data_IF_094816487704
#
_entry.id   IF_094816487704
#
_cell.length_a   1.000
_cell.length_b   1.000
_cell.length_c   1.000
_cell.angle_alpha   90.00
_cell.angle_beta   90.00
_cell.angle_gamma   90.00
#
_symmetry.space_group_name_H-M   'P 1'
#
loop_
_entity.id
_entity.type
_entity.pdbx_description
1 polymer ?
#
# COMPACT_ATOMS: atom_id res chain seq x y z
N UNK A 1 14.16 17.60 41.88
CA UNK A 1 14.65 18.81 41.33
C UNK A 1 14.21 18.84 40.16
N UNK A 2 13.47 19.36 39.34
CA UNK A 2 13.65 19.64 38.09
C UNK A 2 13.72 19.02 36.85
N UNK A 3 12.73 18.14 36.55
CA UNK A 3 12.47 17.44 35.15
C UNK A 3 11.98 18.60 34.57
N UNK A 4 12.82 18.83 33.58
CA UNK A 4 12.43 20.20 33.04
C UNK A 4 11.55 19.53 31.21
N UNK A 5 10.71 19.69 31.23
CA UNK A 5 9.83 19.16 30.38
C UNK A 5 9.99 20.58 28.97
N UNK A 6 10.94 20.18 27.71
CA UNK A 6 11.15 21.08 27.21
C UNK A 6 9.92 21.29 26.53
N UNK A 7 8.93 22.59 26.57
CA UNK A 7 8.04 22.83 26.10
C UNK A 7 8.30 24.22 25.25
N UNK A 8 8.61 24.52 24.05
CA UNK A 8 8.18 25.77 23.25
C UNK A 8 7.54 25.99 23.48
N UNK A 9 7.36 27.24 24.18
CA UNK A 9 6.04 28.55 23.84
C UNK A 9 5.07 28.17 22.73
N UNK A 10 4.07 28.76 23.14
CA UNK A 10 3.40 28.45 21.85
C UNK A 10 3.01 30.31 21.80
N UNK A 11 3.05 30.13 20.03
CA UNK A 11 3.11 31.47 19.60
C UNK A 11 1.73 32.06 19.99
N UNK A 12 1.80 33.36 20.59
CA UNK A 12 0.42 34.27 20.91
C UNK A 12 0.39 34.85 20.03
N UNK A 13 -1.38 35.18 19.85
CA UNK A 13 -2.04 35.62 18.80
C UNK A 13 -2.38 36.77 18.59
N UNK A 14 -1.30 37.23 17.59
CA UNK A 14 -1.92 38.51 16.56
C UNK A 14 -2.70 38.07 15.46
N UNK A 15 -4.48 39.13 15.66
CA UNK A 15 -5.10 39.14 14.95
C UNK A 15 -4.97 39.51 13.23
N UNK A 16 -5.15 38.63 12.69
CA UNK A 16 -4.83 38.85 11.02
C UNK A 16 -4.07 37.86 10.19
N UNK A 17 -4.19 37.74 9.40
CA UNK A 17 -3.68 36.55 8.20
C UNK A 17 -2.63 35.84 8.33
N UNK A 18 -1.36 36.98 9.00
CA UNK A 18 -0.01 36.24 9.34
C UNK A 18 0.14 35.75 10.54
N UNK A 19 -0.74 36.04 11.61
CA UNK A 19 -0.94 35.35 12.84
C UNK A 19 -1.27 34.06 12.65
N UNK A 20 -2.14 33.59 11.81
CA UNK A 20 -2.83 32.01 11.47
C UNK A 20 -1.69 31.06 10.89
N UNK A 21 -0.97 31.96 9.89
CA UNK A 21 0.02 31.20 9.29
C UNK A 21 1.15 31.01 9.90
N UNK A 22 1.32 31.65 11.26
CA UNK A 22 2.26 31.76 11.88
C UNK A 22 2.05 30.44 12.87
N UNK A 23 0.70 30.42 13.50
CA UNK A 23 0.22 29.32 14.33
C UNK A 23 0.30 28.02 13.44
N UNK A 24 -0.47 27.92 12.09
CA UNK A 24 -0.47 26.55 11.29
C UNK A 24 1.00 26.15 10.84
N UNK A 25 2.31 26.91 10.91
CA UNK A 25 3.67 26.30 10.81
C UNK A 25 3.81 25.93 12.12
N UNK A 26 3.83 26.72 13.20
CA UNK A 26 3.98 26.09 14.56
C UNK A 26 3.71 24.68 14.63
N UNK A 27 2.29 24.35 14.53
CA UNK A 27 1.24 23.14 14.67
C UNK A 27 1.95 21.81 14.04
N UNK A 28 2.53 22.39 12.54
CA UNK A 28 3.36 21.43 11.88
C UNK A 28 4.35 20.85 12.13
N UNK A 29 5.33 21.76 12.67
CA UNK A 29 6.63 21.89 13.28
C UNK A 29 6.59 20.97 14.58
N UNK A 30 5.62 21.13 15.44
CA UNK A 30 5.86 20.30 16.43
C UNK A 30 5.19 18.86 16.22
N UNK A 31 4.22 19.04 15.58
CA UNK A 31 3.91 17.57 15.10
C UNK A 31 4.49 16.17 14.43
N UNK A 32 5.78 17.24 13.88
CA UNK A 32 6.43 16.82 12.90
C UNK A 32 7.75 16.68 13.74
N UNK A 33 8.23 17.43 14.78
CA UNK A 33 9.12 16.89 16.10
C UNK A 33 8.86 16.10 16.91
N UNK A 34 7.35 15.58 17.14
CA UNK A 34 7.10 14.89 17.68
C UNK A 34 6.73 13.37 17.36
N UNK A 35 6.41 13.23 16.41
CA UNK A 35 6.48 12.59 15.13
C UNK A 35 8.24 11.21 15.41
N UNK A 36 8.77 12.60 15.44
CA UNK A 36 10.60 12.60 15.20
C UNK A 36 10.51 11.66 16.33
N UNK A 37 10.57 12.21 17.45
CA UNK A 37 10.57 12.04 18.84
C UNK A 37 10.11 10.69 19.14
N UNK A 38 9.00 10.38 19.14
CA UNK A 38 8.48 8.99 18.68
C UNK A 38 8.77 7.95 18.22
N UNK A 39 9.51 8.19 16.66
CA UNK A 39 9.73 7.18 16.11
C UNK A 39 11.38 7.09 16.42
N UNK A 40 11.89 7.99 17.04
CA UNK A 40 13.74 7.28 17.57
C UNK A 40 13.58 7.08 19.30
N UNK A 41 11.94 6.77 19.78
CA UNK A 41 11.89 6.58 20.98
C UNK A 41 11.63 4.88 20.74
N UNK A 42 10.77 4.50 19.72
CA UNK A 42 10.76 3.62 19.02
C UNK A 42 11.55 2.68 18.60
N UNK A 43 12.52 3.07 18.27
CA UNK A 43 14.25 2.88 17.39
C UNK A 43 15.15 2.27 18.67
N UNK A 44 15.03 3.07 19.72
CA UNK A 44 15.73 2.94 21.03
C UNK A 44 14.95 1.45 21.45
N UNK A 45 13.79 1.55 21.62
CA UNK A 45 13.06 0.51 22.65
C UNK A 45 13.31 -0.82 21.38
N UNK A 46 13.20 -1.29 20.34
CA UNK A 46 13.61 -1.88 19.75
C UNK A 46 14.37 -2.69 19.44
N UNK A 47 15.58 -1.46 19.39
CA UNK A 47 17.23 -1.69 19.94
C UNK A 47 17.51 -2.42 21.02
N UNK A 48 16.92 -1.88 21.81
CA UNK A 48 16.80 -2.05 23.30
C UNK A 48 16.80 -4.02 23.62
N UNK A 49 15.77 -3.94 23.03
CA UNK A 49 14.82 -5.38 22.85
C UNK A 49 15.55 -6.47 22.07
N UNK A 50 16.52 -6.31 21.27
CA UNK A 50 17.29 -6.70 20.37
C UNK A 50 18.69 -7.28 20.89
N UNK A 51 19.32 -6.34 21.56
CA UNK A 51 19.87 -6.26 22.34
C UNK A 51 19.88 -7.15 23.79
N UNK A 52 18.79 -6.71 24.53
CA UNK A 52 18.96 -8.38 25.55
C UNK A 52 18.06 -9.43 24.92
N UNK A 53 18.03 -9.78 23.98
CA UNK A 53 17.65 -11.20 23.50
C UNK A 53 19.14 -11.76 23.37
N UNK A 54 19.55 -10.88 22.69
CA UNK A 54 21.14 -11.24 21.82
C UNK A 54 22.05 -11.66 23.16
N UNK A 55 22.11 -10.72 24.74
CA UNK A 55 22.29 -11.21 25.69
C UNK A 55 21.85 -12.68 26.58
N UNK A 56 20.28 -12.70 26.43
CA UNK A 56 19.84 -13.79 26.59
C UNK A 56 20.80 -15.12 25.90
N UNK A 57 20.85 -15.10 24.87
CA UNK A 57 21.22 -16.30 23.67
C UNK A 57 22.96 -16.27 24.07
N UNK A 58 23.72 -15.42 24.75
CA UNK A 58 24.78 -15.85 24.84
C UNK A 58 25.51 -16.37 26.45
N UNK A 59 25.88 -17.54 26.21
CA UNK A 59 26.19 -18.15 27.37
C UNK A 59 27.91 -17.35 27.84
N UNK A 60 28.45 -17.12 27.24
CA UNK A 60 29.61 -16.21 27.53
C UNK A 60 29.84 -14.38 27.36
N UNK A 61 29.70 -13.90 28.51
CA UNK A 61 29.89 -12.35 28.39
C UNK A 61 28.71 -12.03 27.97
N UNK A 62 28.33 -10.59 29.31
CA UNK A 62 27.76 -9.43 28.61
C UNK A 62 27.69 -8.35 27.72
N UNK A 63 27.18 -8.23 26.88
CA UNK A 63 27.67 -7.42 25.77
C UNK A 63 27.44 -6.26 26.43
N UNK A 64 28.20 -4.82 26.04
CA UNK A 64 27.64 -3.85 26.60
C UNK A 64 28.25 -2.93 25.73
N UNK A 65 27.04 -2.20 25.23
CA UNK A 65 27.96 -0.91 24.01
C UNK A 65 27.92 0.54 24.34
N UNK A 66 28.75 1.22 24.56
CA UNK A 66 29.99 2.73 24.88
C UNK A 66 28.48 3.37 24.05
N UNK A 67 28.23 4.69 24.52
CA UNK A 67 27.59 5.66 24.18
C UNK A 67 27.70 6.43 22.59
N UNK A 68 29.14 6.19 22.62
CA UNK A 68 29.23 6.22 21.08
C UNK A 68 29.43 5.45 19.98
N UNK A 69 29.04 3.83 20.44
CA UNK A 69 29.00 2.72 19.80
C UNK A 69 27.54 2.92 18.91
N UNK A 70 26.76 3.30 19.82
CA UNK A 70 25.15 4.26 19.38
C UNK A 70 25.15 4.80 18.60
N UNK A 71 26.23 5.93 18.26
CA UNK A 71 26.32 7.04 17.40
C UNK A 71 26.78 5.89 16.48
N UNK A 72 28.00 5.52 15.94
CA UNK A 72 28.16 5.06 15.19
C UNK A 72 27.16 4.38 13.96
N UNK A 73 26.57 3.61 14.88
CA UNK A 73 25.46 2.71 14.42
C UNK A 73 24.41 3.13 14.10
N UNK A 74 24.17 4.42 14.54
CA UNK A 74 23.02 5.36 14.22
C UNK A 74 23.38 6.14 12.32
N UNK A 75 25.51 6.48 12.83
CA UNK A 75 26.04 7.04 11.32
C UNK A 75 25.50 5.70 10.14
N UNK A 76 25.76 4.77 10.08
CA UNK A 76 25.32 3.56 9.23
C UNK A 76 24.31 3.72 8.57
N UNK A 77 23.05 3.90 9.57
CA UNK A 77 21.82 4.36 9.20
C UNK A 77 21.29 5.24 8.74
N UNK A 78 22.07 6.30 8.44
CA UNK A 78 21.66 7.77 8.30
C UNK A 78 21.59 7.74 6.49
N UNK A 79 22.66 6.94 5.86
CA UNK A 79 22.71 6.95 4.41
C UNK A 79 21.56 6.51 3.79
N UNK A 80 20.15 5.86 4.31
CA UNK A 80 19.22 5.43 4.00
C UNK A 80 18.49 6.99 4.03
N UNK A 81 18.39 8.03 3.09
CA UNK A 81 17.81 8.96 2.81
C UNK A 81 16.76 8.40 2.15
N UNK A 82 15.55 7.44 2.27
CA UNK A 82 14.27 7.41 1.51
C UNK A 82 14.57 9.23 0.63
N UNK A 83 14.48 9.28 -0.36
CA UNK A 83 14.73 10.69 -1.12
C UNK A 83 12.81 10.40 -0.63
N UNK A 84 12.36 12.23 0.25
CA UNK A 84 11.04 12.69 0.38
C UNK A 84 10.24 12.17 -1.12
N UNK A 85 9.86 11.02 -1.23
CA UNK A 85 8.72 10.93 -2.57
C UNK A 85 8.00 12.37 -2.36
N UNK A 86 8.32 13.15 -3.56
CA UNK A 86 7.37 14.27 -3.61
C UNK A 86 5.89 13.45 -3.62
N UNK A 87 5.30 13.49 -2.61
CA UNK A 87 4.11 13.70 -2.35
C UNK A 87 3.45 14.87 -3.47
N UNK A 88 3.27 14.32 -4.78
CA UNK A 88 2.56 15.48 -5.65
C UNK A 88 1.18 15.27 -4.72
N UNK A 89 1.32 16.79 -4.62
CA UNK A 89 -0.31 17.62 -3.65
C UNK A 89 -1.16 16.58 -4.19
N UNK A 90 -2.01 16.09 -3.54
CA UNK A 90 -3.37 15.18 -3.93
C UNK A 90 -4.03 16.14 -4.80
N UNK A 91 -4.10 15.65 -6.11
CA UNK A 91 -4.73 16.28 -6.91
C UNK A 91 -5.99 15.87 -6.06
N UNK A 92 -6.46 17.42 -5.48
CA UNK A 92 -7.57 17.70 -5.27
C UNK A 92 -8.70 16.48 -5.71
N UNK A 93 -8.90 15.84 -4.81
CA UNK A 93 -9.99 14.44 -5.17
C UNK A 93 -11.52 14.70 -5.82
N UNK A 94 -11.16 15.09 -7.32
CA UNK A 94 -12.08 14.42 -8.29
C UNK A 94 -12.58 12.97 -7.68
N UNK A 95 -13.94 13.42 -6.43
CA UNK A 95 -14.43 11.88 -6.88
C UNK A 95 -14.80 11.02 -7.96
N UNK A 96 -13.48 10.42 -8.94
CA UNK A 96 -14.35 9.09 -9.73
C UNK A 96 -15.34 8.72 -9.30
N UNK A 97 -16.13 8.57 -9.89
CA UNK A 97 -17.50 7.65 -9.65
C UNK A 97 -17.35 6.59 -10.21
N UNK A 98 -16.24 6.00 -9.05
CA UNK A 98 -15.74 4.63 -9.33
C UNK A 98 -14.57 3.88 -8.88
N UNK A 99 -14.48 2.62 -7.91
CA UNK A 99 -13.34 2.33 -8.06
C UNK A 99 -12.97 2.09 -6.18
N UNK A 100 -11.81 1.96 -5.50
CA UNK A 100 -11.51 1.47 -3.97
C UNK A 100 -11.29 3.20 -3.36
N UNK A 101 -11.77 3.37 -2.15
CA UNK A 101 -11.54 4.48 -1.36
C UNK A 101 -10.66 4.49 -0.51
N UNK A 102 -9.64 5.50 -1.25
CA UNK A 102 -8.28 5.80 -0.82
C UNK A 102 -8.13 6.70 0.69
N UNK A 103 -9.34 7.09 1.13
CA UNK A 103 -9.61 7.97 2.17
C UNK A 103 -9.17 7.25 3.88
N UNK A 104 -8.15 7.73 4.43
CA UNK A 104 -7.73 7.65 5.53
C UNK A 104 -8.87 7.15 6.50
N UNK A 105 -10.08 7.78 6.54
CA UNK A 105 -11.25 7.28 7.31
C UNK A 105 -11.92 6.49 6.73
N UNK A 106 -11.95 5.59 5.57
CA UNK A 106 -12.18 4.28 4.97
C UNK A 106 -12.59 4.04 5.65
N UNK A 107 -13.77 2.44 5.36
CA UNK A 107 -14.54 1.43 6.31
C UNK A 107 -12.74 0.51 6.17
N UNK A 108 -12.19 0.52 5.29
CA UNK A 108 -10.70 -0.39 5.38
C UNK A 108 -10.06 0.24 6.07
N UNK A 109 -9.57 1.88 6.10
CA UNK A 109 -8.70 2.10 6.68
C UNK A 109 -8.84 1.84 8.18
N UNK A 110 -10.07 1.74 8.78
CA UNK A 110 -10.23 1.87 10.25
C UNK A 110 -10.52 0.35 10.55
N UNK A 111 -10.81 -0.68 10.07
CA UNK A 111 -10.83 -2.02 9.79
C UNK A 111 -9.46 -1.96 10.04
N UNK A 112 -8.40 -1.90 9.14
CA UNK A 112 -6.60 -1.88 9.56
C UNK A 112 -6.54 -2.26 11.07
N UNK A 113 -7.05 -0.65 11.26
CA UNK A 113 -6.68 -0.33 13.04
C UNK A 113 -7.60 -1.21 13.90
N UNK A 114 -8.13 -1.48 13.80
CA UNK A 114 -8.93 -2.36 14.42
C UNK A 114 -8.14 -3.48 14.58
N UNK A 115 -8.14 -4.18 13.95
CA UNK A 115 -6.87 -5.54 13.42
C UNK A 115 -5.99 -5.62 14.70
N UNK A 116 -5.41 -4.16 14.29
CA UNK A 116 -3.69 -3.49 15.20
C UNK A 116 -4.42 -3.67 16.33
N UNK A 117 -5.54 -3.46 16.58
CA UNK A 117 -5.69 -3.33 18.13
C UNK A 117 -6.64 -4.85 18.71
N UNK A 118 -6.25 -5.94 18.05
CA UNK A 118 -6.38 -7.33 18.28
C UNK A 118 -8.12 -7.33 18.44
N UNK A 119 -8.88 -6.33 17.55
CA UNK A 119 -10.75 -6.75 17.37
C UNK A 119 -10.80 -7.04 16.09
N UNK A 120 -10.21 -8.75 16.07
CA UNK A 120 -10.52 -9.63 14.21
C UNK A 120 -11.30 -10.05 14.58
N UNK A 121 -12.45 -9.44 13.66
CA UNK A 121 -13.94 -10.57 13.41
C UNK A 121 -13.60 -11.23 12.17
N UNK A 122 -14.83 -12.17 11.93
CA UNK A 122 -14.56 -12.97 10.43
C UNK A 122 -15.25 -12.32 9.38
N UNK A 123 -15.36 -11.19 9.59
CA UNK A 123 -16.36 -10.59 8.49
C UNK A 123 -15.44 -10.30 7.09
N UNK A 124 -16.33 -9.58 6.39
CA UNK A 124 -15.83 -8.51 5.28
C UNK A 124 -16.04 -7.91 5.39
N UNK A 125 -14.80 -6.28 4.53
CA UNK A 125 -14.79 -4.68 5.22
C UNK A 125 -14.82 -4.72 3.46
N UNK A 126 -16.07 -3.69 3.09
CA UNK A 126 -16.17 -3.07 1.67
C UNK A 126 -15.12 -2.42 1.51
N UNK A 127 -14.53 -1.88 0.08
CA UNK A 127 -13.33 -1.15 -0.29
C UNK A 127 -13.55 -0.29 -0.88
N UNK A 128 -14.44 -0.59 -1.76
CA UNK A 128 -15.02 0.44 -2.65
C UNK A 128 -15.97 -0.49 -3.63
N UNK A 129 -16.01 0.11 -5.24
CA UNK A 129 -16.25 -0.94 -6.19
C UNK A 129 -14.81 -1.20 -7.00
N UNK A 130 -15.02 -1.88 -8.33
CA UNK A 130 -14.14 -1.99 -9.73
C UNK A 130 -13.62 -1.39 -9.69
N UNK A 131 -11.98 -1.06 -9.56
CA UNK A 131 -11.64 -0.13 -10.19
C UNK A 131 -11.81 0.42 -11.74
N UNK A 132 -11.18 0.98 -12.15
CA UNK A 132 -11.63 1.27 -13.71
C UNK A 132 -10.30 0.39 -14.99
N UNK A 133 -9.06 0.21 -14.09
CA UNK A 133 -8.37 -0.43 -14.74
C UNK A 133 -8.77 -2.04 -14.79
N UNK A 134 -9.27 -2.15 -14.03
CA UNK A 134 -9.81 -3.58 -14.11
C UNK A 134 -11.06 -4.03 -14.79
N UNK A 135 -12.07 -3.25 -14.67
CA UNK A 135 -13.11 -3.13 -15.63
C UNK A 135 -12.93 -2.64 -16.94
N UNK A 136 -11.67 -2.19 -17.48
CA UNK A 136 -11.23 -2.16 -18.75
C UNK A 136 -10.63 -3.33 -19.21
N UNK A 137 -9.86 -3.99 -18.45
CA UNK A 137 -10.11 -5.96 -18.19
C UNK A 137 -11.01 -6.79 -18.53
N UNK A 138 -12.47 -6.44 -18.37
CA UNK A 138 -13.57 -7.09 -18.56
C UNK A 138 -13.64 -7.74 -16.87
N UNK A 139 -13.55 -7.09 -16.08
CA UNK A 139 -13.61 -7.18 -14.94
C UNK A 139 -15.26 -7.21 -14.54
N UNK A 140 -16.26 -7.51 -14.39
CA UNK A 140 -17.82 -6.69 -13.70
C UNK A 140 -17.52 -5.25 -12.74
N UNK A 141 -18.47 -4.66 -12.79
CA UNK A 141 -18.63 -3.69 -12.17
C UNK A 141 -19.30 -3.82 -10.99
N UNK A 142 -18.38 -4.25 -9.65
CA UNK A 142 -18.91 -4.80 -8.47
C UNK A 142 -18.39 -4.33 -6.97
N UNK A 143 -18.60 -4.42 -6.06
CA UNK A 143 -18.21 -4.55 -4.69
C UNK A 143 -16.67 -5.23 -5.02
N UNK A 144 -16.28 -4.44 -3.95
CA UNK A 144 -14.81 -4.58 -3.95
C UNK A 144 -15.02 -4.88 -2.14
N UNK A 145 -14.21 -6.25 -1.77
CA UNK A 145 -13.74 -6.46 0.18
C UNK A 145 -12.54 -7.22 0.24
N UNK A 146 -12.22 -7.02 1.47
CA UNK A 146 -11.49 -8.61 1.80
C UNK A 146 -11.92 -8.78 2.85
N UNK A 147 -11.46 -10.03 3.58
CA UNK A 147 -12.00 -10.95 4.64
C UNK A 147 -11.13 -10.02 6.37
N UNK A 148 -11.11 -9.59 7.26
CA UNK A 148 -10.38 -9.42 8.44
C UNK A 148 -9.52 -10.21 8.30
N UNK A 149 -9.82 -11.37 8.97
CA UNK A 149 -8.20 -13.21 8.42
C UNK A 149 -7.56 -12.34 7.79
N UNK A 150 -7.82 -11.99 6.40
CA UNK A 150 -6.87 -11.66 5.91
C UNK A 150 -6.00 -10.78 5.97
N UNK A 151 -6.57 -9.85 6.34
CA UNK A 151 -5.64 -8.66 6.72
C UNK A 151 -4.75 -8.77 8.07
N UNK A 152 -5.40 -9.54 9.22
CA UNK A 152 -4.56 -10.25 10.05
C UNK A 152 -3.35 -10.97 9.77
N UNK A 153 -3.66 -12.10 8.48
CA UNK A 153 -2.38 -13.15 8.30
C UNK A 153 -1.40 -11.62 7.49
N UNK A 154 -2.10 -11.09 7.08
CA UNK A 154 -1.34 -10.25 5.66
C UNK A 154 -0.09 -9.30 7.01
N UNK A 155 -0.62 -8.99 8.27
CA UNK A 155 0.06 -8.26 8.96
C UNK A 155 0.58 -9.04 10.00
N UNK A 156 0.52 -10.16 9.73
CA UNK A 156 0.83 -11.29 11.13
C UNK A 156 2.12 -11.38 11.65
N UNK A 157 3.19 -11.18 11.00
CA UNK A 157 4.67 -11.15 11.43
C UNK A 157 4.50 -9.90 12.12
N UNK A 158 4.48 -8.55 11.90
CA UNK A 158 4.11 -7.31 12.74
C UNK A 158 3.31 -7.38 13.46
N UNK A 159 2.37 -8.27 13.76
CA UNK A 159 1.57 -8.19 14.76
C UNK A 159 2.50 -9.20 16.09
N UNK A 160 3.29 -9.70 15.63
CA UNK A 160 3.82 -10.61 16.61
C UNK A 160 3.26 -11.90 16.61
N UNK A 161 1.95 -12.12 15.67
CA UNK A 161 1.56 -13.57 15.87
C UNK A 161 2.59 -14.87 15.29
N UNK A 162 3.19 -15.88 16.21
CA UNK A 162 3.65 -16.82 16.05
C UNK A 162 3.34 -17.65 15.34
N UNK A 163 3.75 -18.44 14.02
CA UNK A 163 3.58 -18.73 13.03
C UNK A 163 2.56 -20.31 13.37
N UNK A 164 2.90 -21.17 14.61
CA UNK A 164 1.94 -22.00 14.85
C UNK A 164 1.96 -23.09 13.46
N UNK A 165 0.86 -23.60 13.12
CA UNK A 165 0.50 -24.37 12.04
C UNK A 165 -0.12 -23.04 10.57
N UNK A 166 0.12 -21.99 11.20
CA UNK A 166 -0.14 -20.86 9.64
C UNK A 166 1.14 -20.95 9.13
N UNK A 167 1.53 -21.02 7.77
CA UNK A 167 2.53 -20.78 7.25
C UNK A 167 2.78 -20.15 6.06
N UNK A 168 1.58 -19.17 6.53
CA UNK A 168 1.57 -17.87 5.32
C UNK A 168 1.43 -16.49 5.74
N UNK A 169 2.22 -16.42 7.28
CA UNK A 169 2.09 -15.14 7.77
C UNK A 169 3.12 -14.24 6.97
N UNK A 170 2.65 -12.93 6.91
CA UNK A 170 3.36 -11.61 5.95
C UNK A 170 3.29 -10.63 6.77
N UNK A 171 4.85 -9.61 6.91
CA UNK A 171 5.26 -8.52 7.57
C UNK A 171 4.51 -7.45 6.47
N UNK A 172 3.53 -7.57 6.22
CA UNK A 172 3.21 -6.09 5.64
C UNK A 172 2.58 -4.96 6.90
N UNK A 173 3.50 -3.43 6.63
CA UNK A 173 2.79 -3.20 8.33
C UNK A 173 1.49 -2.35 7.77
N UNK A 174 0.77 -1.59 8.85
CA UNK A 174 -0.50 -1.38 8.55
C UNK A 174 -0.87 -0.26 7.84
N UNK A 175 0.19 1.20 7.99
CA UNK A 175 0.79 1.99 6.89
C UNK A 175 0.90 1.15 5.44
N UNK A 176 1.39 0.70 5.63
CA UNK A 176 1.83 -0.19 4.13
C UNK A 176 -0.05 -0.63 3.58
N UNK A 177 -0.04 -0.97 4.66
CA UNK A 177 -1.88 -1.79 4.06
C UNK A 177 -2.47 -0.97 3.50
N UNK A 178 -2.93 0.38 4.12
CA UNK A 178 -3.79 1.25 3.80
C UNK A 178 -3.29 2.01 2.89
N UNK A 179 -2.47 1.73 2.34
CA UNK A 179 -2.17 1.92 0.95
C UNK A 179 -2.50 1.44 -0.71
N UNK A 180 -3.02 -0.03 0.05
CA UNK A 180 -3.65 -0.80 -0.95
C UNK A 180 -4.66 -0.53 -1.89
N UNK A 181 -5.94 0.39 -1.37
CA UNK A 181 -7.17 1.28 -2.53
C UNK A 181 -6.21 1.63 -3.49
N UNK A 182 -5.36 3.18 -2.81
CA UNK A 182 -4.50 3.48 -4.01
C UNK A 182 -3.68 2.60 -5.33
N UNK A 183 -3.12 1.96 -4.48
CA UNK A 183 -2.19 1.08 -5.52
C UNK A 183 -2.78 -0.42 -6.39
N UNK A 184 -4.13 -0.53 -6.20
CA UNK A 184 -5.50 -1.15 -6.88
C UNK A 184 -6.18 -0.29 -7.42
N UNK A 185 -6.03 1.08 -7.77
CA UNK A 185 -6.81 2.02 -8.40
C UNK A 185 -6.00 2.18 -9.88
N UNK A 186 -4.42 2.80 -9.14
CA UNK A 186 -3.46 2.77 -10.50
C UNK A 186 -2.16 1.43 -10.24
N UNK A 187 -2.14 0.46 -10.28
CA UNK A 187 -1.00 -0.57 -10.52
C UNK A 187 0.19 -0.54 -11.10
N UNK A 188 0.79 -1.29 -11.31
CA UNK A 188 1.95 -1.07 -12.04
C UNK A 188 1.46 -1.91 -12.95
N UNK A 189 1.00 -3.49 -12.58
CA UNK A 189 0.84 -4.42 -13.96
C UNK A 189 -0.50 -5.06 -13.34
N UNK A 190 -1.16 -5.78 -13.81
CA UNK A 190 -2.04 -6.89 -13.69
C UNK A 190 -1.66 -7.70 -14.85
N UNK A 191 -2.00 -8.71 -14.21
CA UNK A 191 -1.41 -10.30 -14.59
C UNK A 191 -2.45 -11.30 -14.76
N UNK A 192 -3.23 -12.10 -15.35
CA UNK A 192 -3.98 -13.46 -14.99
C UNK A 192 -3.36 -14.83 -14.57
N UNK A 193 -4.19 -15.21 -13.63
CA UNK A 193 -3.56 -16.49 -12.78
C UNK A 193 -3.51 -17.50 -14.41
N UNK A 194 -2.68 -18.63 -13.96
CA UNK A 194 -2.24 -19.66 -15.00
C UNK A 194 -2.79 -20.81 -14.65
N UNK A 195 -3.06 -20.67 -13.16
CA UNK A 195 -3.85 -21.88 -12.57
C UNK A 195 -5.54 -21.78 -12.10
N UNK A 196 -6.13 -20.57 -12.16
CA UNK A 196 -7.34 -19.94 -11.87
C UNK A 196 -7.38 -19.26 -12.63
N UNK A 197 -8.31 -19.19 -13.62
CA UNK A 197 -9.06 -18.32 -14.33
C UNK A 197 -9.69 -16.93 -13.94
N UNK A 198 -9.81 -17.98 -12.25
CA UNK A 198 -11.30 -16.46 -11.09
C UNK A 198 -9.96 -15.93 -10.67
N UNK A 199 -8.56 -15.97 -10.52
CA UNK A 199 -7.65 -15.09 -9.71
C UNK A 199 -6.77 -14.03 -11.26
N UNK A 200 -6.77 -12.61 -10.49
CA UNK A 200 -5.89 -11.46 -10.87
C UNK A 200 -4.90 -10.99 -9.73
N UNK A 201 -3.34 -10.82 -10.22
CA UNK A 201 -2.61 -10.65 -9.54
C UNK A 201 -1.95 -9.41 -10.02
N UNK A 202 -1.68 -8.71 -9.20
CA UNK A 202 -2.10 -7.05 -9.13
C UNK A 202 -0.39 -7.00 -8.44
N UNK A 203 0.37 -5.91 -9.53
CA UNK A 203 2.03 -5.87 -8.94
C UNK A 203 2.15 -4.25 -8.58
N UNK A 204 2.06 -3.85 -7.50
CA UNK A 204 1.76 -2.50 -6.28
C UNK A 204 3.48 -1.92 -6.54
N UNK A 205 3.81 -0.79 -6.16
CA UNK A 205 4.61 0.16 -5.74
C UNK A 205 5.33 -0.51 -4.39
N UNK A 206 4.32 -1.54 -3.32
CA UNK A 206 4.76 -1.26 -1.84
C UNK A 206 5.99 -2.41 -1.76
N UNK A 207 5.95 -2.12 -0.97
CA UNK A 207 7.51 -3.14 -0.44
C UNK A 207 7.27 -3.76 0.81
N UNK A 208 6.95 -5.30 1.13
CA UNK A 208 7.48 -6.38 2.63
C UNK A 208 8.49 -6.06 2.79
N UNK A 209 9.33 -5.63 4.11
CA UNK A 209 10.34 -6.61 4.52
C UNK A 209 10.03 -7.51 4.87
N UNK A 210 11.25 -8.28 4.58
CA UNK A 210 11.45 -9.70 5.19
C UNK A 210 11.55 -9.98 6.45
N UNK A 211 10.94 -9.77 7.62
CA UNK A 211 12.15 -10.11 8.89
C UNK A 211 13.38 -10.87 8.96
N UNK A 212 13.39 -12.42 8.55
CA UNK A 212 14.19 -13.04 8.23
C UNK A 212 15.38 -12.98 7.66
N UNK A 213 15.33 -12.11 6.96
CA UNK A 213 16.40 -11.52 5.50
C UNK A 213 16.76 -10.21 5.99
N UNK A 214 16.05 -9.23 6.10
CA UNK A 214 15.88 -7.90 6.12
C UNK A 214 15.56 -7.18 4.42
N UNK A 215 15.38 -8.17 3.29
CA UNK A 215 15.17 -7.72 1.94
C UNK A 215 13.60 -7.36 1.72
N UNK A 216 13.56 -6.01 0.91
CA UNK A 216 12.30 -5.92 0.65
C UNK A 216 11.92 -6.47 -0.59
N UNK A 217 10.98 -7.32 -0.73
CA UNK A 217 10.04 -7.53 -1.76
C UNK A 217 8.87 -7.10 -2.19
N UNK A 218 8.96 -6.69 -3.87
CA UNK A 218 7.41 -6.34 -4.34
C UNK A 218 5.86 -6.76 -3.60
N UNK A 219 5.21 -5.97 -3.40
CA UNK A 219 4.04 -6.57 -2.96
C UNK A 219 3.10 -6.71 -4.25
N UNK A 220 2.07 -7.96 -4.12
CA UNK A 220 1.49 -8.13 -5.24
C UNK A 220 -0.32 -8.37 -4.03
N UNK A 221 -1.01 -8.16 -4.97
CA UNK A 221 -2.31 -8.61 -4.17
C UNK A 221 -2.94 -9.33 -5.69
N UNK A 222 -3.51 -10.59 -4.64
CA UNK A 222 -4.56 -11.19 -5.69
C UNK A 222 -6.04 -11.27 -5.35
N UNK A 223 -6.70 -10.75 -6.01
CA UNK A 223 -7.82 -10.62 -6.80
C UNK A 223 -8.40 -11.81 -7.31
N UNK A 224 -9.67 -12.37 -6.84
CA UNK A 224 -10.61 -13.41 -7.02
C UNK A 224 -11.87 -13.32 -7.37
N UNK A 225 -11.99 -13.11 -8.33
CA UNK A 225 -14.19 -13.16 -8.93
C UNK A 225 -14.49 -14.28 -8.08
N UNK A 226 -15.73 -13.89 -7.39
CA UNK A 226 -16.34 -15.20 -6.47
C UNK A 226 -17.52 -15.18 -6.98
N UNK A 227 -18.19 -15.56 -7.30
CA UNK A 227 -19.91 -15.78 -7.44
C UNK A 227 -20.52 -16.38 -5.78
N UNK A 228 -21.70 -14.99 -5.28
CA UNK A 228 -22.27 -15.63 -4.11
C UNK A 228 -23.11 -16.63 -4.35
N UNK A 229 -24.04 -17.07 -3.38
CA UNK A 229 -25.29 -18.04 -3.38
C UNK A 229 -26.45 -17.36 -4.63
N UNK A 230 -26.65 -16.06 -4.75
CA UNK A 230 -27.56 -15.43 -5.66
C UNK A 230 -26.70 -15.23 -7.12
N UNK A 231 -25.87 -15.61 -7.40
CA UNK A 231 -25.28 -15.16 -8.98
C UNK A 231 -24.47 -14.05 -8.88
N UNK A 232 -24.79 -13.29 -7.87
CA UNK A 232 -23.71 -11.75 -7.65
C UNK A 232 -22.12 -11.88 -7.85
N UNK A 233 -21.67 -11.41 -9.07
CA UNK A 233 -19.99 -11.67 -8.84
C UNK A 233 -19.65 -10.44 -7.60
N UNK A 234 -18.77 -10.69 -7.11
CA UNK A 234 -18.00 -9.85 -6.31
C UNK A 234 -16.57 -10.32 -6.49
N UNK A 235 -15.67 -9.10 -6.35
CA UNK A 235 -14.58 -8.86 -6.35
C UNK A 235 -13.89 -9.10 -4.68
N UNK A 236 -12.84 -10.46 -4.43
CA UNK A 236 -12.44 -10.34 -3.49
C UNK A 236 -10.75 -9.78 -3.50
N UNK A 237 -10.46 -9.21 -2.04
CA UNK A 237 -8.77 -9.33 -2.22
C UNK A 237 -8.19 -10.83 -1.26
N UNK A 238 -8.12 -11.84 -1.86
CA UNK A 238 -7.83 -13.00 -1.35
C UNK A 238 -6.39 -13.09 -0.42
N UNK A 239 -5.77 -12.24 -1.08
CA UNK A 239 -3.81 -12.27 -0.05
C UNK A 239 -3.37 -10.89 -0.80
N UNK A 240 -2.74 -10.45 -0.09
CA UNK A 240 -1.13 -9.21 0.03
C UNK A 240 -0.08 -9.01 0.64
N UNK A 241 0.55 -10.02 -0.50
CA UNK A 241 2.56 -10.22 -0.01
C UNK A 241 3.49 -9.55 -0.94
N UNK A 242 4.76 -9.76 -0.49
CA UNK A 242 5.82 -9.51 -0.94
C UNK A 242 6.38 -11.19 -1.92
N UNK A 243 6.74 -10.88 -3.25
CA UNK A 243 6.68 -11.63 -3.92
C UNK A 243 8.12 -11.98 -4.58
N UNK A 244 9.09 -12.75 -4.87
CA UNK A 244 10.52 -12.63 -4.82
C UNK A 244 10.29 -12.54 -6.60
N UNK A 245 12.02 -11.10 -6.98
CA UNK A 245 11.80 -11.00 -8.54
C UNK A 245 11.62 -12.02 -9.34
N UNK A 246 12.13 -13.28 -9.26
CA UNK A 246 12.17 -14.57 -9.86
C UNK A 246 10.78 -14.70 -10.24
N UNK A 247 9.95 -15.01 -9.51
CA UNK A 247 8.63 -15.21 -9.39
C UNK A 247 7.47 -13.86 -10.39
N UNK A 248 8.08 -12.61 -10.17
CA UNK A 248 7.40 -11.90 -11.11
C UNK A 248 7.88 -11.76 -12.21
N UNK A 249 9.43 -11.76 -13.00
CA UNK A 249 9.95 -12.80 -13.69
C UNK A 249 9.42 -13.39 -14.81
N UNK A 250 9.03 -14.53 -14.23
CA UNK A 250 8.30 -15.34 -14.77
C UNK A 250 6.64 -15.30 -14.91
N UNK A 251 5.80 -14.72 -14.05
CA UNK A 251 4.88 -14.14 -14.35
C UNK A 251 4.83 -12.89 -15.63
N UNK A 252 5.84 -12.59 -15.78
CA UNK A 252 5.80 -11.33 -16.93
C UNK A 252 6.08 -12.13 -18.61
N UNK A 253 7.59 -12.94 -18.39
CA UNK A 253 7.99 -13.86 -19.24
C UNK A 253 6.64 -15.20 -19.94
N UNK A 254 6.16 -15.29 -19.03
CA UNK A 254 4.41 -16.29 -19.14
C UNK A 254 3.79 -16.06 -20.15
N UNK A 255 3.82 -14.68 -20.51
CA UNK A 255 2.77 -14.04 -21.12
C UNK A 255 1.37 -13.48 -20.30
N UNK A 256 1.21 -13.86 -19.07
CA UNK A 256 -0.22 -13.36 -18.41
C UNK A 256 -0.25 -11.73 -17.94
N UNK A 257 0.60 -11.00 -18.44
CA UNK A 257 0.29 -9.83 -18.21
C UNK A 257 -1.20 -9.38 -18.84
N UNK A 258 -1.95 -8.64 -18.38
CA UNK A 258 -3.11 -7.95 -19.22
C UNK A 258 -3.08 -6.67 -18.99
N UNK A 259 -2.20 -5.81 -18.21
CA UNK A 259 -2.03 -4.33 -18.04
C UNK A 259 -0.72 -4.04 -17.43
N UNK A 260 0.24 -3.06 -18.18
CA UNK A 260 0.70 -2.68 -17.64
C UNK A 260 1.16 -0.56 -17.71
N UNK A 261 1.73 -0.31 -16.62
CA UNK A 261 1.67 1.24 -16.75
C UNK A 261 3.39 1.35 -16.80
N UNK A 262 3.54 1.94 -18.29
CA UNK A 262 4.55 1.68 -18.75
C UNK A 262 5.94 2.76 -17.70
N UNK A 263 5.56 3.78 -17.21
CA UNK A 263 5.88 4.27 -16.58
C UNK A 263 6.31 4.17 -15.20
N UNK A 264 5.26 3.67 -14.31
CA UNK A 264 5.61 2.81 -12.97
C UNK A 264 6.34 1.29 -13.22
N UNK A 265 5.71 0.65 -14.38
CA UNK A 265 6.68 -0.27 -14.87
C UNK A 265 8.55 -0.20 -14.84
N UNK A 266 9.04 0.73 -15.64
CA UNK A 266 10.40 1.25 -15.89
C UNK A 266 10.87 1.43 -14.78
N UNK A 267 10.12 2.21 -13.79
CA UNK A 267 10.49 2.51 -12.68
C UNK A 267 11.00 1.12 -11.42
N UNK A 268 9.92 0.34 -11.64
CA UNK A 268 9.83 -0.95 -11.12
C UNK A 268 11.05 -1.62 -11.50
N UNK A 269 10.92 -1.97 -12.93
CA UNK A 269 12.26 -2.87 -13.50
C UNK A 269 13.74 -2.21 -12.93
N UNK A 270 14.30 -1.21 -12.96
CA UNK A 270 15.00 -0.33 -12.55
C UNK A 270 15.71 -0.52 -11.36
N UNK A 271 14.57 -0.54 -10.51
CA UNK A 271 14.32 -0.71 -8.80
C UNK A 271 15.13 -2.19 -8.48
N UNK A 272 13.84 -2.80 -9.30
CA UNK A 272 14.23 -4.12 -8.80
C UNK A 272 15.50 -5.09 -9.64
N UNK A 273 16.22 -4.68 -10.40
CA UNK A 273 17.07 -4.50 -11.48
C UNK A 273 16.92 -5.74 -11.89
N UNK A 274 15.85 -6.27 -12.27
CA UNK A 274 14.67 -6.72 -13.58
C UNK A 274 15.24 -6.51 -14.60
N UNK A 275 15.94 -7.74 -14.91
CA UNK A 275 16.13 -7.90 -17.07
C UNK A 275 15.41 -8.25 -17.13
N UNK A 276 14.51 -8.13 -18.56
CA UNK A 276 13.65 -8.55 -18.85
C UNK A 276 13.43 -9.18 -20.64
N UNK A 277 13.07 -9.98 -21.68
CA UNK A 277 13.43 -10.56 -22.69
C UNK A 277 13.10 -9.66 -23.98
N UNK A 278 12.59 -8.72 -23.34
CA UNK A 278 11.77 -8.01 -24.21
C UNK A 278 10.93 -6.86 -23.38
N UNK A 279 10.80 -5.59 -24.43
CA UNK A 279 10.86 -3.91 -24.13
C UNK A 279 9.59 -3.25 -23.84
N UNK A 280 9.28 -3.06 -22.26
CA UNK A 280 7.95 -2.79 -21.85
C UNK A 280 7.42 -1.22 -21.99
N UNK A 281 8.67 -0.68 -22.68
CA UNK A 281 8.30 0.51 -23.33
C UNK A 281 7.89 0.58 -24.71
N UNK A 282 8.17 -0.24 -25.47
CA UNK A 282 7.54 -0.25 -26.77
C UNK A 282 6.06 -0.62 -26.89
N UNK A 283 5.80 0.50 -27.32
CA UNK A 283 3.89 0.39 -27.84
C UNK A 283 3.54 -1.14 -29.05
N UNK A 284 4.66 -1.17 -29.26
CA UNK A 284 4.73 -2.03 -31.06
C UNK A 284 4.63 -3.18 -30.39
N UNK A 285 5.85 -3.41 -29.22
CA UNK A 285 5.76 -4.90 -28.60
C UNK A 285 4.18 -5.37 -27.59
N UNK A 286 3.98 -4.67 -26.95
CA UNK A 286 2.84 -4.23 -25.83
C UNK A 286 1.87 -4.29 -26.55
N UNK A 287 1.66 -3.79 -27.99
CA UNK A 287 0.41 -4.15 -28.66
C UNK A 287 0.10 -5.51 -29.29
N UNK A 288 1.45 -5.80 -29.80
CA UNK A 288 1.61 -7.43 -30.50
C UNK A 288 1.13 -8.12 -29.28
N UNK A 289 1.30 -7.62 -28.00
CA UNK A 289 0.64 -8.83 -27.21
C UNK A 289 -0.12 -8.43 -26.42
N UNK A 290 -1.20 -7.90 -26.82
CA UNK A 290 -2.38 -7.50 -26.18
C UNK A 290 -2.61 -6.94 -25.11
N UNK A 291 -1.43 -6.10 -24.13
CA UNK A 291 -1.12 -5.42 -23.13
C UNK A 291 -2.02 -4.19 -23.35
N UNK A 292 -2.33 -3.69 -22.10
CA UNK A 292 -3.34 -2.37 -21.79
C UNK A 292 -2.45 -1.60 -21.50
N UNK A 293 -2.26 -0.87 -21.58
CA UNK A 293 -1.78 0.66 -21.03
C UNK A 293 -2.08 1.61 -20.05
N UNK A 294 -1.43 2.50 -19.42
CA UNK A 294 -2.19 3.83 -18.50
C UNK A 294 -2.56 4.49 -19.43
N UNK A 295 -2.66 4.41 -20.94
CA UNK A 295 -3.19 5.38 -22.15
C UNK A 295 -4.45 4.60 -22.37
N UNK A 296 -4.57 3.64 -22.66
CA UNK A 296 -5.86 2.87 -22.89
C UNK A 296 -6.68 3.40 -21.23
N UNK A 297 -6.28 2.95 -20.69
CA UNK A 297 -6.85 3.34 -19.13
C UNK A 297 -7.27 4.96 -19.19
N UNK A 298 -6.99 5.79 -19.91
CA UNK A 298 -7.12 6.93 -19.58
C UNK A 298 -8.19 7.23 -21.03
N UNK A 299 -8.14 6.62 -21.81
CA UNK A 299 -9.68 6.53 -23.12
C UNK A 299 -10.59 5.94 -22.64
N UNK A 300 -10.26 4.98 -21.77
CA UNK A 300 -11.67 3.60 -20.89
C UNK A 300 -12.51 4.78 -20.37
N UNK A 301 -11.38 5.94 -19.29
CA UNK A 301 -12.31 6.44 -17.84
C UNK A 301 -12.59 7.60 -18.78
N UNK A 302 -12.47 8.01 -19.93
CA UNK A 302 -13.00 9.47 -20.59
C UNK A 302 -14.58 9.01 -21.16
N UNK A 303 -14.36 7.67 -21.46
CA UNK A 303 -15.31 7.28 -22.25
C UNK A 303 -16.75 6.59 -21.12
N UNK A 304 -15.87 6.16 -20.04
CA UNK A 304 -17.34 5.73 -19.09
C UNK A 304 -17.73 7.10 -18.47
N UNK A 305 -17.10 8.12 -18.14
CA UNK A 305 -17.20 9.41 -17.46
C UNK A 305 -18.45 9.54 -18.58
N UNK A 306 -17.98 9.69 -19.81
CA UNK A 306 -19.15 9.75 -20.91
C UNK A 306 -20.63 9.56 -20.77
N UNK A 307 -20.35 8.19 -20.74
CA UNK A 307 -21.64 7.51 -20.79
C UNK A 307 -22.19 7.59 -19.47
N UNK A 308 -21.57 7.51 -17.82
CA UNK A 308 -22.55 7.70 -17.21
C UNK A 308 -23.19 9.35 -16.90
N UNK A 309 -22.38 10.02 -17.36
CA UNK A 309 -22.96 11.50 -17.72
C UNK A 309 -24.54 11.48 -18.71
N UNK A 310 -24.62 10.62 -19.77
CA UNK A 310 -25.52 10.78 -20.21
C UNK A 310 -26.95 10.09 -19.65
N UNK A 311 -26.46 8.51 -19.32
CA UNK A 311 -27.79 7.85 -18.40
C UNK A 311 -28.07 9.02 -17.32
N UNK A 312 -27.13 9.41 -16.57
CA UNK A 312 -27.70 10.21 -15.52
C UNK A 312 -28.75 11.63 -15.68
N UNK A 313 -28.45 12.10 -17.33
CA UNK A 313 -29.61 13.15 -18.15
C UNK A 313 -30.65 12.31 -18.55
N UNK A 314 -30.11 11.42 -19.55
CA UNK A 314 -31.57 10.37 -19.49
C UNK A 314 -32.69 10.18 -18.80
N UNK A 315 -32.34 9.52 -17.14
CA UNK A 315 -32.85 9.21 -15.96
C UNK A 315 -33.50 10.70 -15.83
N UNK A 316 -33.15 11.89 -15.53
CA UNK A 316 -33.46 12.93 -14.68
C UNK A 316 -34.81 13.59 -15.84
N UNK A 317 -34.79 13.02 -17.07
CA UNK A 317 -35.29 13.21 -18.17
C UNK A 317 -36.49 12.99 -18.25
N UNK A 318 -36.63 10.94 -18.24
CA UNK A 318 -37.59 10.42 -17.55
C UNK A 318 -38.55 10.36 -16.28
N UNK A 319 -37.95 10.98 -15.45
CA UNK A 319 -38.57 11.32 -13.68
C UNK A 319 -39.61 12.77 -13.93
N UNK A 320 -38.91 13.04 -15.07
CA UNK A 320 -39.75 15.00 -14.89
C UNK A 320 -40.96 14.74 -16.07
N UNK A 321 -41.80 13.49 -16.27
CA UNK A 321 -42.46 13.29 -17.57
C UNK A 321 -43.71 12.61 -16.66
#
# INVERSE_FOLDING_TARGET
MTSGRNTTPVPTLAKGPRGDLALHKWLIENALNEARANRDTLRQTIFREQLENLNKTNKGGRVELTESELDDANVYLWEYQPKPIKILKPLESRKASGGLDESANSDFAKAVEDVVEGQVGRGFVYMGTTPHVFKMLGLPDTKVRIRELTMQKVMGEFLGIEKGDHSNLHNIEPDVLKLLPQQLNDPIAVFKSRSDEEVYVVLTELKERKLKTGQNEPVIAALRLVNNRSGIEILNIASVYGRSRSQIKTAIEEKTTLYWNKQKGQLFLNTERLQLPWDFTSDADLLKLNIKTENDLRQYSASDDAQNILESRSDRYQRRV
#
